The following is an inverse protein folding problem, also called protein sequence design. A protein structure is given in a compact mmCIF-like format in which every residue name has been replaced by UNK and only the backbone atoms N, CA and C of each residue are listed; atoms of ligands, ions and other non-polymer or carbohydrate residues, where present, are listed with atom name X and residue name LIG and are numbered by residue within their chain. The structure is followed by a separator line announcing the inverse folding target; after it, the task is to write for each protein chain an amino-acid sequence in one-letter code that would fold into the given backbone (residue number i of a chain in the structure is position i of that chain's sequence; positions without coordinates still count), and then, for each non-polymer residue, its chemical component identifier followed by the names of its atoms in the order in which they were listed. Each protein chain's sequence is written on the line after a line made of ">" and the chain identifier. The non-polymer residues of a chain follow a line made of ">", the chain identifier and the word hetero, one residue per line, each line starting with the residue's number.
data_IF_199457931386
#
_entry.id   IF_199457931386
#
_cell.length_a   1.000
_cell.length_b   1.000
_cell.length_c   1.000
_cell.angle_alpha   90.00
_cell.angle_beta   90.00
_cell.angle_gamma   90.00
#
_symmetry.space_group_name_H-M   'P 1'
#
loop_
_entity.id
_entity.type
_entity.pdbx_description
1 polymer ?
#
# COMPACT_ATOMS: atom_id res chain seq x y z
N UNK A 1 -37.43 2.78 -5.28
CA UNK A 1 -36.09 2.98 -5.32
C UNK A 1 -35.80 2.13 -6.74
N UNK A 2 -34.66 3.59 -6.92
CA UNK A 2 -33.64 2.51 -8.35
C UNK A 2 -32.39 2.28 -7.68
N UNK A 3 -32.64 0.66 -7.47
CA UNK A 3 -31.38 0.43 -7.23
C UNK A 3 -30.21 0.39 -8.19
N UNK A 4 -29.37 1.46 -7.93
CA UNK A 4 -28.02 1.32 -8.54
C UNK A 4 -27.16 0.08 -8.49
N UNK A 5 -26.52 -0.23 -9.64
CA UNK A 5 -25.81 -1.33 -9.68
C UNK A 5 -24.56 -1.00 -8.72
N UNK A 6 -24.36 -1.68 -7.69
CA UNK A 6 -22.91 -1.12 -6.67
C UNK A 6 -21.38 -1.08 -7.97
N UNK A 7 -21.13 -0.18 -7.89
CA UNK A 7 -19.81 -0.09 -8.84
C UNK A 7 -18.91 -1.32 -8.11
N UNK A 8 -18.24 -1.93 -9.27
CA UNK A 8 -17.56 -3.06 -9.05
C UNK A 8 -16.09 -2.14 -8.63
N UNK A 9 -15.55 -2.55 -7.49
CA UNK A 9 -13.63 -2.33 -7.21
C UNK A 9 -13.04 -2.41 -7.93
N UNK A 10 -12.61 -2.02 -8.75
CA UNK A 10 -11.28 -1.62 -10.04
C UNK A 10 -10.20 -2.96 -9.33
N UNK A 11 -10.00 -3.39 -8.52
CA UNK A 11 -8.77 -4.47 -8.11
C UNK A 11 -9.78 -6.05 -8.41
N UNK A 12 -11.00 -5.82 -8.67
CA UNK A 12 -11.22 -7.36 -9.16
C UNK A 12 -11.17 -7.44 -10.42
N UNK A 13 -11.38 -6.56 -11.33
CA UNK A 13 -11.42 -6.40 -12.61
C UNK A 13 -9.51 -7.04 -12.69
N UNK A 14 -8.77 -6.00 -12.34
CA UNK A 14 -7.32 -6.05 -12.51
C UNK A 14 -7.11 -7.26 -12.08
N UNK A 15 -7.24 -8.15 -10.72
CA UNK A 15 -6.93 -9.57 -10.20
C UNK A 15 -7.36 -10.75 -11.64
N UNK A 16 -8.84 -10.23 -12.31
CA UNK A 16 -9.43 -11.21 -12.82
C UNK A 16 -8.02 -11.15 -14.48
N UNK A 17 -8.41 -10.05 -14.64
CA UNK A 17 -7.31 -9.94 -16.19
C UNK A 17 -6.00 -10.32 -16.14
N UNK A 18 -5.75 -10.55 -14.44
CA UNK A 18 -4.25 -11.15 -14.24
C UNK A 18 -2.97 -10.11 -14.37
N UNK A 19 -3.49 -8.54 -14.71
CA UNK A 19 -2.79 -7.37 -14.17
C UNK A 19 -2.17 -7.23 -13.43
N UNK A 20 -3.32 -7.51 -11.79
CA UNK A 20 -2.85 -7.40 -10.75
C UNK A 20 -1.50 -8.30 -10.52
N UNK A 21 -1.53 -9.71 -10.56
CA UNK A 21 -0.24 -10.45 -10.82
C UNK A 21 1.30 -9.99 -11.88
N UNK A 22 1.07 -9.26 -12.66
CA UNK A 22 2.12 -8.59 -13.53
C UNK A 22 2.84 -7.61 -12.78
N UNK A 23 1.89 -6.26 -12.10
CA UNK A 23 2.24 -5.59 -11.17
C UNK A 23 2.92 -5.90 -10.27
N UNK A 24 2.66 -7.25 -9.45
CA UNK A 24 3.10 -7.79 -8.51
C UNK A 24 4.26 -8.09 -8.65
N UNK A 25 4.67 -8.79 -9.55
CA UNK A 25 5.79 -9.11 -10.38
C UNK A 25 6.99 -8.00 -10.61
N UNK A 26 6.48 -7.07 -11.34
CA UNK A 26 7.34 -5.81 -11.46
C UNK A 26 8.03 -5.42 -10.41
N UNK A 27 6.96 -4.94 -9.25
CA UNK A 27 7.01 -4.65 -7.76
C UNK A 27 7.90 -5.23 -7.22
N UNK A 28 8.30 -6.84 -6.92
CA UNK A 28 8.78 -7.64 -6.22
C UNK A 28 10.09 -7.57 -7.11
N UNK A 29 10.40 -7.46 -8.79
CA UNK A 29 11.66 -7.20 -9.32
C UNK A 29 12.47 -5.80 -8.80
N UNK A 30 11.44 -4.67 -8.79
CA UNK A 30 12.04 -3.70 -8.06
C UNK A 30 12.45 -3.39 -6.63
N UNK A 31 12.64 -4.67 -5.90
CA UNK A 31 13.16 -4.23 -4.53
C UNK A 31 14.28 -4.91 -4.73
N UNK A 32 14.91 -5.77 -5.59
CA UNK A 32 16.64 -6.06 -5.94
C UNK A 32 17.57 -4.67 -6.24
N UNK A 33 16.98 -3.63 -6.44
CA UNK A 33 17.77 -2.13 -6.94
C UNK A 33 16.14 -1.45 -5.87
N UNK A 34 16.33 -0.93 -4.68
CA UNK A 34 15.24 -0.24 -4.80
C UNK A 34 15.60 1.07 -4.47
N UNK A 35 14.89 2.14 -5.73
CA UNK A 35 14.68 3.21 -5.29
C UNK A 35 13.36 3.70 -5.85
N UNK A 36 12.24 3.51 -5.08
CA UNK A 36 11.11 3.56 -4.95
C UNK A 36 10.36 4.91 -4.18
N UNK A 37 11.46 5.84 -3.25
CA UNK A 37 11.23 6.45 -2.63
C UNK A 37 12.56 7.37 -2.96
N UNK A 38 12.15 8.81 -2.83
CA UNK A 38 13.20 9.94 -3.13
C UNK A 38 15.01 9.97 -2.73
N UNK A 39 14.90 9.24 -1.74
CA UNK A 39 16.07 9.01 -1.26
C UNK A 39 17.29 7.92 -2.73
N UNK A 40 16.63 7.04 -3.38
CA UNK A 40 16.98 6.30 -4.68
C UNK A 40 18.14 5.34 -4.01
N UNK A 41 17.76 4.31 -2.81
CA UNK A 41 18.61 4.00 -1.94
C UNK A 41 19.63 3.08 -2.39
N UNK A 42 19.12 2.47 -3.97
CA UNK A 42 19.26 1.10 -4.33
C UNK A 42 19.97 -0.02 -3.74
N UNK A 43 19.27 -0.27 -2.88
CA UNK A 43 19.43 -1.45 -1.93
C UNK A 43 18.56 -2.47 -1.67
N UNK A 44 19.07 -3.72 -1.60
CA UNK A 44 18.44 -5.40 -2.29
C UNK A 44 17.42 -5.55 -1.29
N UNK A 45 15.78 -5.32 -1.56
CA UNK A 45 14.83 -5.69 -0.07
C UNK A 45 14.84 -7.00 -0.20
N UNK A 46 15.12 -7.91 -1.59
CA UNK A 46 14.93 -9.07 -1.50
C UNK A 46 15.81 -9.95 -0.31
N UNK A 47 16.63 -9.71 0.20
CA UNK A 47 17.19 -10.07 1.36
C UNK A 47 17.75 -8.91 2.74
N UNK A 48 16.24 -8.80 3.17
CA UNK A 48 15.79 -8.24 3.83
C UNK A 48 17.07 -6.53 4.54
N UNK A 49 17.51 -6.01 3.54
CA UNK A 49 18.57 -4.81 3.35
C UNK A 49 17.51 -3.64 3.71
N UNK A 50 18.02 -3.29 4.80
CA UNK A 50 17.18 -1.83 5.26
C UNK A 50 18.57 -0.57 5.21
N UNK A 51 18.08 0.85 5.08
CA UNK A 51 18.60 2.13 4.95
C UNK A 51 17.70 2.94 5.05
N UNK A 52 17.89 3.97 5.18
CA UNK A 52 17.26 5.40 5.70
C UNK A 52 15.62 5.49 6.31
N UNK A 53 14.97 4.86 4.96
CA UNK A 53 13.86 4.46 5.46
C UNK A 53 13.71 3.35 6.62
N UNK A 54 14.12 2.48 6.72
CA UNK A 54 14.17 1.21 8.17
C UNK A 54 13.16 0.03 7.22
N UNK A 55 12.63 -0.10 6.44
CA UNK A 55 11.56 -1.42 5.42
C UNK A 55 12.52 -2.46 4.80
N UNK A 56 12.62 -3.34 5.01
CA UNK A 56 12.94 -4.58 4.23
C UNK A 56 12.46 -4.78 3.57
N UNK A 57 12.36 -6.89 3.16
CA UNK A 57 11.47 -7.14 2.37
C UNK A 57 9.78 -7.12 2.14
N UNK A 58 9.43 -6.98 3.54
CA UNK A 58 8.30 -6.91 3.73
C UNK A 58 7.54 -5.74 4.27
N UNK A 59 6.83 -5.39 4.07
CA UNK A 59 5.50 -4.29 4.36
C UNK A 59 5.50 -4.34 6.19
N UNK A 60 5.60 -4.12 7.14
CA UNK A 60 4.99 -3.66 8.53
C UNK A 60 3.71 -3.28 8.62
N UNK A 61 3.12 -3.96 9.06
CA UNK A 61 1.81 -3.64 9.57
C UNK A 61 1.56 -3.35 11.08
N UNK A 62 1.27 -1.72 11.31
CA UNK A 62 1.15 -1.08 12.86
C UNK A 62 -0.23 -1.62 13.52
N UNK A 63 -0.85 -0.99 12.70
CA UNK A 63 -2.74 -1.49 13.10
C UNK A 63 -3.84 -1.72 11.58
N UNK A 64 -4.49 -2.51 12.15
CA UNK A 64 -5.91 -2.61 11.19
C UNK A 64 -7.14 -2.29 12.04
N UNK A 65 -8.28 -1.45 11.67
CA UNK A 65 -9.59 -1.25 12.45
C UNK A 65 -10.36 -0.15 11.58
N UNK A 66 -11.79 -0.19 11.89
CA UNK A 66 -12.69 0.59 11.06
C UNK A 66 -12.40 1.76 11.48
N UNK A 67 -11.80 2.87 10.72
CA UNK A 67 -11.29 3.81 10.98
C UNK A 67 -12.12 5.32 10.85
N UNK A 68 -12.70 5.74 11.76
CA UNK A 68 -13.65 7.20 11.95
C UNK A 68 -13.19 8.44 11.68
N UNK A 69 -12.14 8.10 11.45
CA UNK A 69 -11.45 10.08 11.00
C UNK A 69 -11.06 10.37 9.95
N UNK A 70 -11.33 9.97 8.91
CA UNK A 70 -11.60 10.02 7.41
C UNK A 70 -12.73 11.12 7.12
N UNK A 71 -13.13 11.82 6.25
CA UNK A 71 -14.20 12.57 5.83
C UNK A 71 -15.26 11.65 5.17
N UNK A 72 -16.66 12.24 6.01
CA UNK A 72 -18.31 11.54 5.70
C UNK A 72 -18.21 10.66 4.48
N UNK A 73 -18.08 11.07 3.43
CA UNK A 73 -18.06 10.91 2.48
C UNK A 73 -17.27 9.74 1.45
N UNK A 74 -16.06 9.32 2.66
CA UNK A 74 -15.48 8.44 2.28
C UNK A 74 -15.04 6.95 3.62
N UNK A 75 -15.52 7.72 4.83
CA UNK A 75 -15.92 6.86 5.74
C UNK A 75 -17.02 6.29 5.82
N UNK A 76 -17.81 6.36 5.09
CA UNK A 76 -19.89 5.99 5.13
C UNK A 76 -20.07 5.86 6.46
N UNK A 77 -20.89 4.83 6.43
CA UNK A 77 -21.49 4.49 7.67
C UNK A 77 -20.54 3.41 8.83
N UNK A 78 -19.89 2.68 8.44
CA UNK A 78 -19.10 2.42 9.73
C UNK A 78 -17.58 2.09 9.30
N UNK A 79 -17.16 3.26 9.18
CA UNK A 79 -16.03 3.57 8.88
C UNK A 79 -15.47 3.29 7.77
N UNK A 80 -14.36 3.47 7.63
CA UNK A 80 -13.59 2.96 5.95
C UNK A 80 -12.61 1.87 6.56
N UNK A 81 -12.10 1.16 6.17
CA UNK A 81 -11.04 -0.32 6.57
C UNK A 81 -10.00 0.17 6.27
N UNK A 82 -9.27 0.58 7.46
CA UNK A 82 -8.10 1.13 7.42
C UNK A 82 -6.74 -0.45 7.86
N UNK A 83 -6.04 0.00 6.93
CA UNK A 83 -4.55 -0.72 7.26
C UNK A 83 -3.34 0.29 7.54
N UNK A 84 -2.97 0.71 8.69
CA UNK A 84 -2.00 1.33 9.00
C UNK A 84 -0.24 0.64 9.23
N UNK A 85 0.55 1.20 7.85
CA UNK A 85 2.32 0.72 7.38
C UNK A 85 2.57 1.43 9.03
N UNK A 86 3.75 0.42 9.23
CA UNK A 86 4.93 1.12 9.97
C UNK A 86 5.90 1.64 9.38
N UNK A 87 6.88 2.72 9.62
CA UNK A 87 8.15 3.30 8.93
C UNK A 87 7.16 4.38 7.71
N UNK A 88 8.15 5.52 7.91
CA UNK A 88 7.96 6.37 6.61
C UNK A 88 9.47 6.82 5.84
N UNK A 89 9.48 6.49 5.09
CA UNK A 89 10.52 7.43 4.10
C UNK A 89 10.97 8.63 4.28
N UNK A 90 9.87 9.79 4.95
CA UNK A 90 10.07 11.46 5.23
C UNK A 90 10.69 11.24 6.82
N UNK A 91 11.98 12.23 6.56
CA UNK A 91 11.92 12.39 8.35
C UNK A 91 11.38 14.01 8.66
N UNK A 92 10.25 13.41 9.38
CA UNK A 92 9.96 14.93 9.67
C UNK A 92 10.60 15.27 10.57
N UNK A 93 10.84 16.74 11.14
CA UNK A 93 11.17 17.30 12.13
C UNK A 93 9.42 17.57 13.33
N UNK A 94 8.57 17.34 13.10
CA UNK A 94 7.59 17.15 13.81
C UNK A 94 6.41 15.53 14.05
#
# INVERSE_FOLDING_TARGET
>A
MRVHPTPEPGYIRLYESGELQRRVEEALAALEDCRLCPWECGINRLHDEKKVCRIGRYARVSSYFPHFGEEDCLRGWRGSGTIFFARCNLRCVF
#
